data_IF_638483429815
#
_entry.id   IF_638483429815
#
_cell.length_a   1.000
_cell.length_b   1.000
_cell.length_c   1.000
_cell.angle_alpha   90.00
_cell.angle_beta   90.00
_cell.angle_gamma   90.00
#
_symmetry.space_group_name_H-M   'P 1'
#
loop_
_entity.id
_entity.type
_entity.pdbx_description
1 polymer ?
#
# COMPACT_ATOMS: atom_id res chain seq x y z
N UNK A 1 9.80 5.42 17.31
CA UNK A 1 9.82 4.63 15.23
C UNK A 1 8.83 5.08 14.69
N UNK A 2 9.25 5.04 13.38
CA UNK A 2 8.22 5.78 12.32
C UNK A 2 7.17 4.22 11.95
N UNK A 3 6.04 4.24 12.43
CA UNK A 3 5.87 3.14 11.58
C UNK A 3 5.52 2.87 10.23
N UNK A 4 6.23 1.66 9.45
CA UNK A 4 5.69 1.22 8.43
C UNK A 4 4.60 2.13 7.35
N UNK A 5 4.04 3.31 6.91
CA UNK A 5 3.24 3.85 6.22
C UNK A 5 2.60 2.69 5.49
N UNK A 6 1.90 2.23 5.55
CA UNK A 6 0.98 0.75 4.80
C UNK A 6 1.06 1.57 3.01
N UNK A 7 1.82 1.01 2.47
CA UNK A 7 1.51 1.14 1.04
C UNK A 7 0.50 1.44 0.69
N UNK A 8 0.08 2.35 0.26
CA UNK A 8 -1.88 3.06 -0.32
C UNK A 8 -1.60 2.64 -1.96
N UNK A 9 -2.69 2.56 -2.42
CA UNK A 9 -2.49 2.11 -3.86
C UNK A 9 -2.40 3.33 -4.47
N UNK A 10 -1.29 3.80 -5.03
CA UNK A 10 -1.32 4.88 -5.95
C UNK A 10 -2.53 5.57 -7.06
N UNK A 11 -2.98 4.95 -7.27
CA UNK A 11 -4.56 4.95 -8.25
C UNK A 11 -5.56 4.93 -6.74
N UNK A 12 -6.66 5.64 -7.42
CA UNK A 12 -8.19 5.28 -6.82
C UNK A 12 -9.03 4.89 -7.75
N UNK A 13 -9.90 3.68 -7.61
CA UNK A 13 -11.13 3.35 -8.51
C UNK A 13 -10.85 3.01 -9.97
N UNK A 14 -11.75 2.05 -10.62
CA UNK A 14 -12.07 2.37 -11.80
C UNK A 14 -12.84 3.39 -11.78
N UNK A 15 -13.19 4.68 -12.96
CA UNK A 15 -13.86 5.53 -12.90
C UNK A 15 -14.52 5.43 -13.74
N UNK A 16 -15.88 5.82 -14.11
CA UNK A 16 -16.82 6.15 -15.49
C UNK A 16 -16.25 7.29 -16.22
N UNK A 17 -16.05 7.34 -17.39
CA UNK A 17 -15.29 8.78 -18.23
C UNK A 17 -16.84 8.91 -19.18
N UNK A 18 -17.16 10.33 -17.88
CA UNK A 18 -18.47 10.91 -19.03
C UNK A 18 -18.09 11.68 -19.93
N UNK A 19 -16.91 12.46 -20.24
CA UNK A 19 -17.06 13.33 -21.34
C UNK A 19 -15.25 13.33 -21.57
N UNK A 20 -14.94 13.68 -22.54
CA UNK A 20 -13.65 13.97 -23.02
C UNK A 20 -13.53 15.74 -23.12
N UNK A 21 -12.73 16.73 -22.96
CA UNK A 21 -12.69 18.08 -22.45
C UNK A 21 -11.05 17.75 -23.57
N UNK A 22 -11.34 18.55 -24.66
CA UNK A 22 -10.04 18.72 -25.56
C UNK A 22 -9.83 17.08 -25.60
N UNK A 23 -8.12 17.07 -25.90
CA UNK A 23 -7.14 16.23 -26.03
C UNK A 23 -6.51 15.87 -24.66
N UNK A 24 -6.54 17.01 -23.16
CA UNK A 24 -5.87 16.63 -22.20
C UNK A 24 -6.04 16.71 -21.31
N UNK A 25 -7.75 16.80 -20.75
CA UNK A 25 -8.37 16.49 -19.86
C UNK A 25 -9.98 15.71 -19.84
N UNK A 26 -10.23 14.95 -18.95
CA UNK A 26 -11.37 13.48 -19.04
C UNK A 26 -12.24 14.37 -17.99
N UNK A 27 -13.27 14.33 -17.99
CA UNK A 27 -14.50 14.36 -16.77
C UNK A 27 -15.11 12.86 -16.27
N UNK A 28 -14.43 12.28 -15.75
CA UNK A 28 -14.79 11.26 -14.50
C UNK A 28 -16.14 11.18 -13.41
N UNK A 29 -17.17 10.45 -13.74
CA UNK A 29 -18.00 10.14 -12.27
C UNK A 29 -17.28 9.83 -11.06
N UNK A 30 -17.47 10.88 -10.33
CA UNK A 30 -17.04 10.76 -8.81
C UNK A 30 -18.50 10.31 -7.82
N UNK A 31 -18.37 9.19 -6.83
CA UNK A 31 -19.00 8.88 -6.08
C UNK A 31 -18.41 8.47 -4.65
N UNK A 32 -19.32 8.61 -3.43
CA UNK A 32 -19.38 8.52 -2.57
C UNK A 32 -17.96 9.98 -1.69
N UNK A 33 -17.22 9.65 -1.30
CA UNK A 33 -16.27 10.64 -0.50
C UNK A 33 -15.42 11.78 -1.47
N UNK A 34 -15.65 11.01 -2.61
CA UNK A 34 -15.04 11.92 -4.01
C UNK A 34 -16.34 12.99 -4.64
N UNK A 35 -17.15 12.55 -4.47
CA UNK A 35 -18.43 13.63 -5.04
C UNK A 35 -17.86 14.91 -4.84
N UNK A 36 -17.57 15.54 -3.65
CA UNK A 36 -17.12 17.14 -3.52
C UNK A 36 -15.85 17.26 -3.98
N UNK A 37 -15.37 16.75 -5.15
CA UNK A 37 -14.09 16.60 -5.51
C UNK A 37 -14.52 17.28 -7.04
N UNK A 38 -13.38 18.23 -7.75
CA UNK A 38 -13.22 18.63 -9.54
C UNK A 38 -13.67 17.05 -9.99
N UNK A 39 -14.20 16.98 -11.06
CA UNK A 39 -14.34 15.90 -11.46
C UNK A 39 -13.44 15.43 -12.95
N UNK A 40 -13.03 16.95 -12.98
CA UNK A 40 -12.15 16.75 -14.28
C UNK A 40 -11.10 16.64 -14.06
N UNK A 41 -10.29 15.60 -14.72
CA UNK A 41 -8.51 15.35 -14.26
C UNK A 41 -7.55 15.69 -15.58
N UNK A 42 -6.51 15.84 -15.25
CA UNK A 42 -5.87 15.80 -16.61
C UNK A 42 -5.58 14.25 -16.83
N UNK A 43 -5.31 13.89 -18.08
CA UNK A 43 -4.77 12.36 -19.11
C UNK A 43 -4.24 12.24 -18.50
N UNK A 44 -2.70 12.74 -18.26
CA UNK A 44 -1.71 12.23 -17.45
C UNK A 44 -2.09 11.80 -16.30
N UNK A 45 -3.20 12.04 -15.36
CA UNK A 45 -3.58 11.55 -13.62
C UNK A 45 -4.38 9.98 -14.00
N UNK A 46 -4.79 9.95 -15.52
CA UNK A 46 -5.40 8.97 -15.50
C UNK A 46 -5.11 7.30 -15.98
N UNK A 47 -5.54 6.50 -15.70
CA UNK A 47 -4.69 5.20 -16.17
C UNK A 47 -5.85 4.54 -16.52
N UNK A 48 -5.68 3.51 -17.89
CA UNK A 48 -6.63 3.13 -18.64
C UNK A 48 -6.99 1.31 -17.53
N UNK A 49 -8.18 1.32 -17.06
CA UNK A 49 -8.78 0.14 -16.05
C UNK A 49 -8.66 -1.09 -16.69
N UNK A 50 -7.64 -2.15 -16.53
CA UNK A 50 -7.79 -3.65 -17.03
C UNK A 50 -8.30 -4.37 -16.33
N UNK A 51 -9.90 -4.76 -16.30
CA UNK A 51 -10.39 -6.10 -15.88
C UNK A 51 -9.90 -7.22 -15.73
N UNK A 52 -9.48 -7.82 -14.73
CA UNK A 52 -8.68 -9.01 -14.71
C UNK A 52 -10.04 -10.08 -15.39
N UNK A 53 -9.60 -10.68 -16.80
CA UNK A 53 -10.23 -11.82 -17.23
C UNK A 53 -9.44 -12.60 -16.66
N UNK A 54 -10.12 -13.67 -16.85
CA UNK A 54 -9.99 -15.33 -16.16
C UNK A 54 -9.25 -15.98 -17.20
N UNK A 55 -9.72 -15.72 -18.10
CA UNK A 55 -9.25 -16.44 -19.78
C UNK A 55 -7.43 -15.84 -19.98
N UNK A 56 -7.23 -15.01 -19.16
CA UNK A 56 -5.83 -14.20 -19.54
C UNK A 56 -5.00 -14.63 -18.05
N UNK A 57 -5.63 -15.07 -16.90
CA UNK A 57 -4.94 -14.97 -15.77
C UNK A 57 -5.86 -16.40 -15.15
N UNK A 58 -5.63 -17.16 -15.16
CA UNK A 58 -6.47 -18.65 -15.14
C UNK A 58 -5.43 -19.11 -13.97
N UNK A 59 -4.71 -18.80 -13.24
CA UNK A 59 -4.17 -18.60 -11.80
C UNK A 59 -4.18 -17.60 -11.09
N UNK A 60 -5.01 -17.04 -11.50
CA UNK A 60 -4.88 -15.98 -10.25
C UNK A 60 -6.50 -15.87 -9.33
N UNK A 61 -6.46 -16.08 -8.06
CA UNK A 61 -7.52 -16.73 -7.68
C UNK A 61 -7.37 -15.20 -6.86
N UNK A 62 -9.03 -14.91 -6.78
CA UNK A 62 -9.40 -14.32 -5.56
C UNK A 62 -9.55 -14.42 -4.50
N UNK A 63 -8.85 -15.13 -3.79
CA UNK A 63 -8.78 -15.83 -2.14
C UNK A 63 -7.38 -14.58 -2.16
N UNK A 64 -7.58 -14.19 -0.50
CA UNK A 64 -6.90 -13.13 0.08
C UNK A 64 -5.23 -14.48 0.11
N UNK A 65 -4.27 -13.81 -0.04
CA UNK A 65 -2.77 -14.61 -0.06
C UNK A 65 -3.29 -14.88 1.41
N UNK A 66 -3.17 -15.61 1.68
CA UNK A 66 -2.56 -16.54 3.34
C UNK A 66 -0.85 -16.16 3.43
N UNK A 67 -1.31 -15.16 4.10
CA UNK A 67 0.31 -14.52 4.68
C UNK A 67 1.40 -15.57 4.87
N UNK A 68 2.77 -15.79 4.38
CA UNK A 68 3.28 -16.98 4.27
C UNK A 68 3.98 -16.58 6.21
N UNK A 69 3.65 -17.73 6.67
CA UNK A 69 3.81 -17.56 8.25
C UNK A 69 5.49 -16.65 8.49
N UNK A 70 5.52 -15.82 9.11
CA UNK A 70 6.62 -15.23 9.44
C UNK A 70 7.18 -15.87 9.97
N UNK A 71 8.18 -16.61 10.41
CA UNK A 71 9.26 -17.33 11.19
C UNK A 71 9.43 -16.28 12.20
N UNK A 72 9.24 -17.15 12.80
CA UNK A 72 8.91 -16.47 14.44
C UNK A 72 10.56 -15.85 14.50
N UNK A 73 10.67 -14.82 14.36
CA UNK A 73 12.10 -14.44 14.81
C UNK A 73 12.27 -14.25 16.33
N UNK A 74 12.53 -15.26 17.22
CA UNK A 74 12.64 -14.92 18.21
C UNK A 74 12.37 -13.50 19.24
N UNK A 75 11.17 -13.26 19.05
CA UNK A 75 11.07 -12.16 20.02
C UNK A 75 11.58 -12.45 21.29
N UNK A 76 13.06 -11.70 20.89
CA UNK A 76 13.98 -11.37 22.19
C UNK A 76 13.24 -10.40 23.06
N UNK A 77 13.11 -10.63 24.11
CA UNK A 77 11.61 -10.02 25.07
C UNK A 77 12.69 -8.73 25.43
N UNK A 78 12.14 -7.57 24.99
CA UNK A 78 13.12 -5.68 25.00
C UNK A 78 13.09 -5.91 26.11
N UNK A 79 12.92 -6.29 27.21
CA UNK A 79 13.74 -6.70 28.62
C UNK A 79 14.94 -7.27 29.04
N UNK A 80 14.89 -8.29 28.00
CA UNK A 80 16.30 -9.05 27.99
C UNK A 80 17.11 -8.43 27.12
N UNK A 81 17.17 -8.42 25.97
CA UNK A 81 17.76 -7.42 25.34
C UNK A 81 18.53 -6.17 25.96
N UNK A 82 17.52 -4.92 26.97
CA UNK A 82 17.95 -4.07 27.41
C UNK A 82 18.88 -4.65 28.42
N UNK A 83 18.74 -5.89 29.33
CA UNK A 83 19.45 -6.08 30.20
C UNK A 83 20.96 -6.34 29.42
N UNK A 84 21.01 -7.16 28.50
CA UNK A 84 21.75 -7.75 27.40
C UNK A 84 22.99 -6.38 27.73
N UNK A 85 22.13 -5.23 26.67
CA UNK A 85 22.98 -3.97 26.40
C UNK A 85 23.85 -3.44 27.77
N UNK A 86 22.82 -3.24 28.73
CA UNK A 86 23.63 -2.51 30.23
C UNK A 86 24.56 -3.30 30.71
N UNK A 87 25.01 -4.68 30.52
CA UNK A 87 26.26 -5.90 30.96
C UNK A 87 27.43 -5.31 30.33
N UNK A 88 26.93 -5.41 28.97
CA UNK A 88 27.91 -5.39 27.79
C UNK A 88 28.68 -3.74 28.19
N UNK A 89 27.91 -2.96 28.25
CA UNK A 89 28.20 -1.44 28.70
C UNK A 89 29.09 -1.51 30.08
N UNK A 90 28.81 -1.97 31.10
CA UNK A 90 29.28 -2.05 31.96
C UNK A 90 31.02 -2.81 32.08
N UNK A 91 31.07 -4.38 31.55
CA UNK A 91 32.37 -4.69 30.73
C UNK A 91 33.67 -3.52 30.21
N UNK A 92 33.13 -2.73 29.39
CA UNK A 92 33.83 -2.29 28.64
C UNK A 92 34.20 -0.97 29.47
N UNK A 93 33.37 -0.43 30.70
CA UNK A 93 33.91 0.42 31.86
C UNK A 93 35.07 -0.03 32.47
N UNK A 94 35.33 -1.72 32.61
CA UNK A 94 35.93 -1.44 33.65
C UNK A 94 37.54 -2.60 33.17
N UNK A 95 37.27 -2.28 31.95
CA UNK A 95 38.47 -2.41 31.53
C UNK A 95 39.45 -1.32 30.58
#
# INVERSE_FOLDING_TARGET
MKSAKKLKNSFSGPFIIKALHGTNSVQVELSGELEHKHPTFPVSLVKHYTSSNKESYPFRNETPLEVPPLDKSEEKNVLEVLKERRLRRKMKENT
#
